data_IF_556052265417
#
_entry.id   IF_556052265417
#
_cell.length_a   1.000
_cell.length_b   1.000
_cell.length_c   1.000
_cell.angle_alpha   90.00
_cell.angle_beta   90.00
_cell.angle_gamma   90.00
#
_symmetry.space_group_name_H-M   'P 1'
#
loop_
_entity.id
_entity.type
_entity.pdbx_description
1 polymer ?
#
# COMPACT_ATOMS: atom_id res chain seq x y z
N UNK A 1 6.96 6.44 14.40
CA UNK A 1 6.05 6.21 13.14
C UNK A 1 4.66 6.49 14.13
N UNK A 2 4.07 5.57 14.76
CA UNK A 2 2.94 5.49 14.94
C UNK A 2 2.57 6.70 15.61
N UNK A 3 3.40 7.34 16.80
CA UNK A 3 2.64 8.49 16.91
C UNK A 3 1.98 9.54 16.13
N UNK A 4 2.90 9.73 14.59
CA UNK A 4 3.38 10.27 13.27
C UNK A 4 1.81 10.02 12.56
N UNK A 5 1.18 8.62 12.68
CA UNK A 5 0.21 8.29 11.95
C UNK A 5 -0.98 8.58 12.81
N UNK A 6 -0.91 8.16 14.48
CA UNK A 6 -2.17 8.87 15.05
C UNK A 6 -2.40 10.46 15.02
N UNK A 7 -1.55 10.93 14.60
CA UNK A 7 -1.53 13.26 14.97
C UNK A 7 -2.15 13.25 13.10
N UNK A 8 -1.84 12.23 11.94
CA UNK A 8 -2.08 12.05 10.62
C UNK A 8 -4.02 11.62 10.46
N UNK A 9 -3.66 10.69 11.41
CA UNK A 9 -5.32 9.62 11.46
C UNK A 9 -6.43 10.76 11.86
N UNK A 10 -6.49 11.62 12.45
CA UNK A 10 -7.87 12.45 12.75
C UNK A 10 -8.61 12.16 13.10
N UNK A 11 -9.56 13.00 12.41
CA UNK A 11 -11.21 12.48 12.66
C UNK A 11 -11.40 11.70 11.06
N UNK A 12 -10.55 10.24 10.76
CA UNK A 12 -10.79 9.33 9.90
C UNK A 12 -11.31 8.28 10.16
N UNK A 13 -12.32 8.24 9.71
CA UNK A 13 -13.30 7.39 10.07
C UNK A 13 -12.54 5.87 9.97
N UNK A 14 -12.79 4.14 10.59
CA UNK A 14 -12.17 2.97 10.33
C UNK A 14 -13.09 2.77 8.96
N UNK A 15 -12.17 1.74 7.83
CA UNK A 15 -12.29 1.56 6.80
C UNK A 15 -12.84 0.21 7.41
N UNK A 16 -14.60 0.37 6.97
CA UNK A 16 -15.38 -0.64 7.06
C UNK A 16 -15.23 -1.41 5.62
N UNK A 17 -14.62 -2.85 5.77
CA UNK A 17 -13.91 -3.62 4.39
C UNK A 17 -15.53 -4.58 4.71
N UNK A 18 -16.51 -4.62 4.93
CA UNK A 18 -17.96 -5.42 4.89
C UNK A 18 -17.23 -6.57 5.93
N UNK A 19 -18.61 -7.20 6.28
CA UNK A 19 -18.17 -8.96 6.62
C UNK A 19 -17.63 -8.75 7.92
N UNK A 20 -18.15 -7.91 9.34
CA UNK A 20 -17.83 -7.49 10.59
C UNK A 20 -15.63 -6.86 10.43
N UNK A 21 -15.33 -7.04 9.16
CA UNK A 21 -14.17 -6.50 8.98
C UNK A 21 -13.91 -4.86 8.99
N UNK A 22 -13.29 -4.46 9.91
CA UNK A 22 -12.84 -2.92 9.84
C UNK A 22 -11.55 -2.31 9.96
N UNK A 23 -11.06 -1.95 9.51
CA UNK A 23 -9.31 -1.74 9.43
C UNK A 23 -9.10 -0.58 9.96
N UNK A 24 -8.07 0.12 10.65
CA UNK A 24 -8.12 1.51 11.01
C UNK A 24 -7.59 1.72 9.60
N UNK A 25 -7.67 3.35 9.44
CA UNK A 25 -7.30 4.26 8.20
C UNK A 25 -5.92 4.18 7.84
N UNK A 26 -5.36 4.08 8.97
CA UNK A 26 -3.47 3.74 8.72
C UNK A 26 -2.32 2.52 9.51
N UNK A 27 -2.20 2.31 8.90
CA UNK A 27 -1.00 1.62 9.66
C UNK A 27 0.44 2.11 9.49
N UNK A 28 1.35 1.63 9.92
CA UNK A 28 2.55 1.03 9.84
C UNK A 28 2.90 0.05 10.47
N UNK A 29 4.19 -0.38 9.53
CA UNK A 29 5.20 -1.14 9.88
C UNK A 29 6.73 -1.24 9.63
N UNK A 30 7.55 -1.17 10.38
CA UNK A 30 8.90 -0.78 10.23
C UNK A 30 8.56 0.92 9.64
N UNK A 31 9.15 1.33 8.36
CA UNK A 31 9.22 2.41 7.32
C UNK A 31 8.05 2.67 6.37
N UNK A 32 7.71 1.38 6.19
CA UNK A 32 6.38 1.50 5.38
C UNK A 32 5.16 1.49 6.15
N UNK A 33 4.16 2.72 5.33
CA UNK A 33 3.01 3.35 5.62
C UNK A 33 1.96 2.80 4.67
N UNK A 34 0.63 1.89 5.13
CA UNK A 34 -0.57 1.87 4.19
C UNK A 34 -1.42 3.11 4.74
N UNK A 35 -2.11 3.58 3.73
CA UNK A 35 -3.59 4.55 3.97
C UNK A 35 -4.46 3.46 3.17
N UNK A 36 -5.03 3.06 3.85
CA UNK A 36 -6.37 2.84 3.70
C UNK A 36 -7.98 3.77 4.16
N UNK A 37 -8.39 4.14 2.97
CA UNK A 37 -9.92 4.32 2.95
C UNK A 37 -10.91 4.08 2.31
N UNK A 38 -12.07 4.10 2.58
CA UNK A 38 -13.58 3.73 2.02
C UNK A 38 -13.79 5.17 2.12
N UNK A 39 -13.51 5.52 1.11
CA UNK A 39 -13.96 7.58 0.83
C UNK A 39 -14.78 7.02 -0.28
N UNK A 40 -15.84 7.83 -0.70
CA UNK A 40 -16.53 8.29 -1.96
C UNK A 40 -16.77 9.50 -2.44
N UNK A 41 -15.06 9.99 -1.62
CA UNK A 41 -14.97 11.35 -2.12
C UNK A 41 -13.24 11.20 -2.45
N UNK A 42 -12.98 11.95 -3.25
CA UNK A 42 -11.39 11.22 -3.68
C UNK A 42 -10.60 12.62 -2.56
N UNK A 43 -10.77 13.68 -2.68
CA UNK A 43 -10.69 14.90 -1.26
C UNK A 43 -9.77 14.70 -0.34
N UNK A 44 -10.42 13.76 0.19
CA UNK A 44 -10.53 13.47 1.51
C UNK A 44 -8.62 12.58 1.89
N UNK A 45 -8.90 11.34 0.59
CA UNK A 45 -7.53 10.65 0.96
C UNK A 45 -6.66 11.61 0.53
N UNK A 46 -6.40 12.91 -0.62
CA UNK A 46 -5.84 13.67 -0.79
C UNK A 46 -5.26 14.69 0.57
N UNK A 47 -5.99 15.32 1.36
CA UNK A 47 -5.92 15.96 2.48
C UNK A 47 -5.10 15.32 3.52
N UNK A 48 -5.43 14.00 3.74
CA UNK A 48 -4.51 12.99 4.64
C UNK A 48 -3.31 12.83 4.20
N UNK A 49 -2.93 12.61 2.86
CA UNK A 49 -1.71 12.23 2.56
C UNK A 49 -0.81 13.73 2.34
N UNK A 50 -1.70 15.25 2.09
CA UNK A 50 -0.92 16.27 2.72
C UNK A 50 -0.50 16.71 4.02
N UNK A 51 -1.33 16.32 4.86
CA UNK A 51 -0.70 16.18 6.15
C UNK A 51 0.07 15.33 6.91
N UNK A 52 0.15 14.17 6.12
CA UNK A 52 1.15 13.00 6.34
C UNK A 52 2.37 13.69 6.08
N UNK A 53 2.56 14.25 4.63
CA UNK A 53 3.66 14.70 4.22
C UNK A 53 4.44 16.03 5.22
N UNK A 54 3.59 16.85 5.41
CA UNK A 54 3.85 18.06 6.40
C UNK A 54 4.36 17.29 7.55
N UNK A 55 3.70 16.44 8.27
CA UNK A 55 4.24 15.55 9.36
C UNK A 55 5.38 14.96 9.07
N UNK A 56 5.69 14.61 8.13
CA UNK A 56 7.29 13.70 8.18
C UNK A 56 8.32 14.96 7.66
N UNK A 57 7.53 16.03 6.72
CA UNK A 57 8.55 16.83 6.46
C UNK A 57 8.96 17.55 7.87
N UNK A 58 8.35 17.77 9.38
CA UNK A 58 8.44 17.97 10.75
C UNK A 58 9.59 16.97 11.30
N UNK A 59 9.23 15.73 11.05
CA UNK A 59 10.12 14.94 11.14
C UNK A 59 11.50 14.29 10.89
N UNK A 60 12.00 15.32 9.98
CA UNK A 60 13.22 15.12 9.04
C UNK A 60 13.00 14.00 8.07
N UNK A 61 11.69 13.61 7.73
CA UNK A 61 11.36 12.27 7.15
C UNK A 61 11.33 12.97 5.71
N UNK A 62 10.92 12.00 4.65
CA UNK A 62 10.49 12.38 3.38
C UNK A 62 10.22 10.78 3.03
N UNK A 63 8.62 11.05 2.42
CA UNK A 63 8.15 9.70 1.49
C UNK A 63 8.90 9.86 -0.03
N UNK A 64 9.02 8.95 -0.14
CA UNK A 64 9.62 7.98 -1.85
C UNK A 64 8.62 7.94 -3.01
N UNK A 65 7.71 8.73 -3.54
CA UNK A 65 6.77 8.30 -4.36
C UNK A 65 7.42 7.36 -5.38
N UNK A 66 8.20 7.09 -5.90
CA UNK A 66 8.83 5.85 -6.09
C UNK A 66 8.85 4.47 -6.03
N UNK A 67 9.20 4.90 -4.39
CA UNK A 67 8.81 3.57 -3.77
C UNK A 67 7.47 3.01 -3.54
N UNK A 68 6.73 4.15 -3.14
CA UNK A 68 4.99 3.66 -2.89
C UNK A 68 4.07 3.39 -3.89
N UNK A 69 3.18 3.08 -4.10
CA UNK A 69 2.21 2.27 -4.78
C UNK A 69 0.67 2.55 -4.08
N UNK A 70 -0.07 2.90 -5.34
CA UNK A 70 -1.30 3.34 -4.99
C UNK A 70 -2.32 2.45 -5.84
N UNK A 71 -3.22 2.20 -5.18
CA UNK A 71 -4.56 1.56 -5.53
C UNK A 71 -6.12 1.73 -5.33
N UNK A 72 -6.54 2.11 -6.17
CA UNK A 72 -8.48 2.43 -6.07
C UNK A 72 -8.98 1.26 -6.52
N UNK A 73 -9.98 0.89 -5.92
CA UNK A 73 -11.31 0.30 -6.32
C UNK A 73 -12.57 1.00 -6.02
N UNK A 74 -13.18 0.60 -7.53
CA UNK A 74 -14.63 1.00 -7.05
C UNK A 74 -15.18 -0.10 -7.95
N UNK A 75 -16.57 -0.60 -7.23
CA UNK A 75 -17.64 -1.31 -7.81
C UNK A 75 -16.61 -2.21 -8.18
N UNK A 76 -15.87 -3.34 -7.08
CA UNK A 76 -14.94 -4.36 -7.25
C UNK A 76 -14.22 -4.37 -8.35
N UNK A 77 -13.76 -3.13 -8.99
CA UNK A 77 -12.68 -3.37 -10.57
C UNK A 77 -11.81 -1.93 -9.71
N UNK A 78 -10.47 -2.10 -10.50
CA UNK A 78 -9.73 -1.56 -10.27
C UNK A 78 -9.86 -0.21 -10.78
N UNK A 79 -9.61 0.97 -10.17
CA UNK A 79 -9.91 2.43 -10.90
C UNK A 79 -8.61 3.14 -11.11
N UNK A 80 -8.20 3.29 -12.21
CA UNK A 80 -7.18 3.63 -12.40
C UNK A 80 -6.98 5.37 -13.39
N UNK A 81 -8.11 5.69 -13.24
CA UNK A 81 -8.03 7.05 -13.48
C UNK A 81 -7.77 7.97 -11.48
N UNK A 82 -7.89 7.07 -10.82
CA UNK A 82 -7.51 7.83 -9.44
C UNK A 82 -6.20 7.74 -9.43
N UNK A 83 -5.55 8.58 -8.79
CA UNK A 83 -4.12 9.06 -8.74
C UNK A 83 -4.19 9.79 -7.41
N UNK A 84 -2.70 10.06 -6.57
CA UNK A 84 -2.40 10.69 -5.53
C UNK A 84 -1.20 10.90 -5.94
N UNK A 85 -1.02 12.11 -5.02
CA UNK A 85 0.51 12.84 -4.98
C UNK A 85 0.59 12.58 -3.57
N UNK A 86 1.63 12.45 -3.40
CA UNK A 86 2.69 13.15 -1.93
C UNK A 86 4.32 13.56 -2.53
N UNK A 87 4.40 14.46 -1.30
CA UNK A 87 5.87 14.68 -1.89
C UNK A 87 5.68 15.55 -3.56
N UNK A 88 4.70 16.75 -3.45
CA UNK A 88 4.23 16.67 -5.23
C UNK A 88 4.71 16.01 -6.00
N UNK A 89 4.95 14.60 -6.11
CA UNK A 89 4.80 14.10 -6.96
C UNK A 89 4.20 12.65 -6.82
N UNK A 90 3.73 12.16 -8.44
CA UNK A 90 2.36 11.86 -8.36
C UNK A 90 3.05 9.80 -8.02
N UNK A 91 2.18 8.99 -7.33
CA UNK A 91 2.60 7.97 -6.72
C UNK A 91 2.01 6.82 -7.95
N UNK A 92 2.64 5.77 -8.33
CA UNK A 92 2.66 5.49 -9.84
C UNK A 92 1.70 4.37 -9.02
N UNK A 93 0.89 3.82 -9.78
CA UNK A 93 -0.25 2.81 -9.61
C UNK A 93 0.12 1.72 -9.35
N UNK A 94 -0.50 0.69 -8.91
CA UNK A 94 -0.06 -0.99 -9.00
C UNK A 94 -0.37 -1.19 -10.66
N UNK A 95 -1.12 -0.83 -11.25
CA UNK A 95 -1.04 -1.44 -12.55
C UNK A 95 -0.08 -0.53 -13.70
N UNK A 96 0.69 0.33 -13.34
CA UNK A 96 1.36 1.04 -14.00
C UNK A 96 2.71 0.53 -13.58
N UNK A 97 3.14 0.16 -12.06
CA UNK A 97 4.33 -0.40 -11.87
C UNK A 97 4.26 -1.27 -10.69
N UNK A 98 3.48 -2.96 -11.16
CA UNK A 98 3.78 -4.10 -10.01
C UNK A 98 4.55 -4.12 -9.69
N UNK A 99 4.70 -4.49 -8.45
CA UNK A 99 5.62 -4.77 -6.98
C UNK A 99 5.61 -5.94 -6.49
N UNK A 100 6.79 -6.40 -6.47
CA UNK A 100 7.47 -7.19 -5.40
C UNK A 100 7.22 -7.53 -3.67
N UNK A 101 6.87 -8.06 -2.72
CA UNK A 101 6.20 -7.73 -1.34
C UNK A 101 6.81 -9.21 -0.96
N UNK A 102 7.54 -9.39 0.19
CA UNK A 102 7.99 -10.81 0.77
C UNK A 102 7.50 -12.14 -0.32
N UNK A 103 8.49 -11.87 -1.36
CA UNK A 103 8.41 -12.97 -2.95
C UNK A 103 7.02 -13.29 -3.80
N UNK A 104 6.06 -11.84 -3.01
CA UNK A 104 4.88 -12.28 -3.87
C UNK A 104 4.98 -10.84 -4.87
N UNK A 105 4.42 -11.41 -6.12
CA UNK A 105 4.21 -10.51 -7.18
C UNK A 105 1.91 -9.68 -6.53
N UNK A 106 2.05 -8.30 -6.95
CA UNK A 106 1.58 -7.67 -6.55
C UNK A 106 0.92 -6.91 -7.68
N UNK A 107 -0.10 -7.34 -9.02
CA UNK A 107 -0.32 -6.42 -9.94
C UNK A 107 -2.02 -5.73 -9.59
N UNK A 108 -2.22 -5.86 -10.47
CA UNK A 108 -3.85 -4.77 -11.34
C UNK A 108 -4.73 -5.92 -11.11
N UNK A 109 -4.91 -7.26 -11.59
CA UNK A 109 -5.82 -8.08 -11.49
C UNK A 109 -6.26 -8.67 -10.18
N UNK A 110 -5.23 -8.78 -8.98
CA UNK A 110 -5.97 -8.74 -7.67
C UNK A 110 -6.13 -10.10 -7.58
N UNK A 111 -5.83 -10.99 -8.20
CA UNK A 111 -6.25 -12.45 -8.62
C UNK A 111 -5.24 -13.26 -7.82
N UNK A 112 -5.75 -14.20 -6.86
CA UNK A 112 -5.30 -15.22 -6.46
C UNK A 112 -5.19 -16.52 -6.73
N UNK A 113 -5.60 -17.00 -8.12
CA UNK A 113 -5.64 -17.66 -8.59
C UNK A 113 -4.01 -18.98 -9.37
N UNK A 114 -3.20 -17.64 -9.19
CA UNK A 114 -2.22 -18.12 -9.54
C UNK A 114 -0.73 -18.51 -7.70
N UNK A 115 -1.51 -18.65 -7.10
CA UNK A 115 -0.97 -18.61 -6.07
C UNK A 115 -0.23 -19.71 -5.59
N UNK A 116 -1.00 -20.79 -5.57
CA UNK A 116 -0.03 -22.03 -5.04
C UNK A 116 0.67 -22.61 -5.68
N UNK A 117 0.89 -22.21 -7.30
CA UNK A 117 1.99 -22.18 -8.18
C UNK A 117 2.85 -21.19 -7.94
N UNK A 118 2.40 -20.10 -7.54
CA UNK A 118 4.11 -19.47 -7.44
C UNK A 118 4.34 -19.67 -5.78
N UNK A 119 3.70 -20.02 -4.91
CA UNK A 119 4.02 -20.31 -3.58
C UNK A 119 5.35 -21.70 -3.90
N UNK A 120 4.85 -22.91 -4.82
CA UNK A 120 5.67 -24.22 -4.82
C UNK A 120 6.94 -23.86 -5.79
N UNK A 121 7.18 -22.74 -6.61
CA UNK A 121 8.06 -22.37 -7.64
C UNK A 121 9.10 -21.78 -6.41
N UNK A 122 8.42 -20.37 -5.51
CA UNK A 122 9.81 -19.97 -4.26
C UNK A 122 9.95 -20.99 -3.86
N UNK A 123 8.93 -21.97 -3.03
CA UNK A 123 9.81 -23.32 -2.19
C UNK A 123 10.56 -23.86 -2.81
N UNK A 124 10.72 -24.40 -3.87
CA UNK A 124 11.82 -24.90 -4.93
C UNK A 124 13.11 -24.05 -4.30
N UNK A 125 12.81 -23.17 -5.72
CA UNK A 125 13.76 -22.10 -5.14
C UNK A 125 14.54 -21.93 -4.25
N UNK A 126 13.88 -21.97 -3.04
CA UNK A 126 14.94 -21.70 -1.41
C UNK A 126 15.12 -23.12 -1.12
N UNK A 127 14.96 -23.80 -0.94
CA UNK A 127 15.21 -25.38 -1.13
C UNK A 127 16.33 -25.82 -1.90
N UNK A 128 16.10 -25.20 -3.14
CA UNK A 128 17.81 -25.30 -3.78
C UNK A 128 19.05 -24.68 -3.65
N UNK A 129 18.74 -23.81 -2.51
CA UNK A 129 20.18 -22.88 -1.82
C UNK A 129 20.83 -23.51 -0.80
N UNK A 130 20.25 -24.68 -0.45
CA UNK A 130 21.13 -25.80 0.30
C UNK A 130 21.94 -26.38 -1.31
N UNK A 131 21.65 -26.60 -1.77
CA UNK A 131 23.33 -27.13 -2.43
C UNK A 131 24.37 -26.79 -3.58
N UNK A 132 24.34 -25.34 -2.85
CA UNK A 132 25.54 -24.35 -2.89
C UNK A 132 26.30 -24.83 -2.33
N UNK A 133 27.33 -25.73 -2.57
CA UNK A 133 28.86 -26.43 -1.88
C UNK A 133 29.31 -25.16 -1.69
N UNK A 134 29.71 -25.73 -0.46
CA UNK A 134 30.98 -24.39 0.58
C UNK A 134 32.18 -25.06 -0.40
#
# INVERSE_FOLDING_TARGET
MEDILKAAEGSADWANLGGRCSMPPMKAFMDDTTVIRICSKEDETRRMLTRLDVLMSWCRMEFKPKKSRSLSIRKGKVDEARTFTVAEQQIPTVSQQPFKSLGRWYDSSLKDTRRGAETLELASESLAINKCRL
#
